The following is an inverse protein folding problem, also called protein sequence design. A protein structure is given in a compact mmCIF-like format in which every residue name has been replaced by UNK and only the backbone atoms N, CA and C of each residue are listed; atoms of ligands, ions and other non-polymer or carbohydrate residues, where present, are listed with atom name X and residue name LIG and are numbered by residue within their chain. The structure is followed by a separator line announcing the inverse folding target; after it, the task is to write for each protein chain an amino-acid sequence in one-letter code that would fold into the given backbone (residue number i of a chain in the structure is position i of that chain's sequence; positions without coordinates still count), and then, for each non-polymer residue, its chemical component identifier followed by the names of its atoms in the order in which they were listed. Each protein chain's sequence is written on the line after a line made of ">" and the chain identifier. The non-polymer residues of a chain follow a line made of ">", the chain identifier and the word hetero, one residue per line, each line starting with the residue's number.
data_IF_554849625466
#
_entry.id   IF_554849625466
#
_cell.length_a   1.000
_cell.length_b   1.000
_cell.length_c   1.000
_cell.angle_alpha   90.00
_cell.angle_beta   90.00
_cell.angle_gamma   90.00
#
_symmetry.space_group_name_H-M   'P 1'
#
loop_
_entity.id
_entity.type
_entity.pdbx_description
1 polymer ?
#
# COMPACT_ATOMS: atom_id res chain seq x y z
N UNK A 1 -27.63 -9.48 7.37
CA UNK A 1 -26.97 -9.79 6.00
C UNK A 1 -25.69 -8.41 6.26
N UNK A 2 -24.56 -9.26 5.74
CA UNK A 2 -23.18 -8.37 6.08
C UNK A 2 -23.01 -6.84 5.17
N UNK A 3 -23.03 -5.84 6.00
CA UNK A 3 -22.96 -4.56 4.98
C UNK A 3 -21.95 -4.69 3.66
N UNK A 4 -21.66 -4.19 2.76
CA UNK A 4 -20.93 -3.80 2.02
C UNK A 4 -20.02 -3.30 3.12
N UNK A 5 -18.37 -3.85 2.94
CA UNK A 5 -17.38 -3.55 3.10
C UNK A 5 -16.63 -2.40 2.98
N UNK A 6 -16.67 -1.23 3.82
CA UNK A 6 -15.54 -0.21 3.41
C UNK A 6 -14.04 0.30 3.66
N UNK A 7 -13.88 0.36 2.44
CA UNK A 7 -12.09 0.07 2.45
C UNK A 7 -11.77 2.02 1.91
N UNK A 8 -10.48 1.89 2.82
CA UNK A 8 -9.78 3.50 2.72
C UNK A 8 -8.19 3.00 1.92
N UNK A 9 -7.91 3.19 0.94
CA UNK A 9 -6.43 3.45 0.69
C UNK A 9 -5.69 4.93 1.16
N UNK A 10 -4.78 4.87 1.60
CA UNK A 10 -3.74 5.72 2.06
C UNK A 10 -2.66 5.63 1.11
N UNK A 11 -1.95 6.79 0.06
CA UNK A 11 -1.19 6.63 -0.66
C UNK A 11 -0.28 7.86 -0.68
N UNK A 12 1.26 7.90 -0.76
CA UNK A 12 1.81 8.86 -0.96
C UNK A 12 1.88 10.08 -1.57
N UNK A 13 1.61 9.31 -3.16
CA UNK A 13 1.37 9.52 -4.32
C UNK A 13 1.13 9.03 -5.36
N UNK A 14 0.24 9.63 -6.72
CA UNK A 14 -0.55 8.70 -7.83
C UNK A 14 0.20 8.18 -8.97
N UNK A 15 1.03 7.37 -8.35
CA UNK A 15 1.81 6.46 -9.15
C UNK A 15 1.80 5.58 -9.93
N UNK A 16 2.05 4.65 -10.85
CA UNK A 16 1.74 3.32 -11.48
C UNK A 16 1.43 2.38 -10.38
N UNK A 17 2.46 2.44 -9.56
CA UNK A 17 2.28 0.89 -8.38
C UNK A 17 0.87 1.61 -7.77
N UNK A 18 1.07 2.72 -7.04
CA UNK A 18 -0.40 2.89 -6.50
C UNK A 18 -1.75 2.34 -7.67
N UNK A 19 -1.69 3.03 -8.30
CA UNK A 19 -3.00 2.86 -9.61
C UNK A 19 -3.21 1.30 -9.68
N UNK A 20 -1.97 0.13 -10.09
CA UNK A 20 -1.90 -0.98 -10.80
C UNK A 20 -2.91 -1.69 -9.57
N UNK A 21 -1.93 -1.67 -8.01
CA UNK A 21 -1.91 -2.75 -7.32
C UNK A 21 -3.38 -2.58 -6.52
N UNK A 22 -3.55 -1.43 -6.25
CA UNK A 22 -4.63 -0.78 -5.50
C UNK A 22 -5.65 0.03 -6.38
N UNK A 23 -5.54 0.96 -6.76
CA UNK A 23 -6.99 1.87 -6.78
C UNK A 23 -7.78 1.23 -8.37
N UNK A 24 -7.28 0.87 -9.12
CA UNK A 24 -7.89 0.41 -10.45
C UNK A 24 -8.66 -0.64 -9.80
N UNK A 25 -8.01 -1.42 -8.85
CA UNK A 25 -8.77 -3.29 -8.56
C UNK A 25 -9.98 -2.63 -7.90
N UNK A 26 -9.57 -1.84 -6.60
CA UNK A 26 -10.20 -1.18 -5.77
C UNK A 26 -11.88 -0.60 -6.44
N UNK A 27 -11.47 0.33 -7.38
CA UNK A 27 -12.66 0.58 -8.18
C UNK A 27 -13.22 -0.15 -9.05
N UNK A 28 -12.51 -1.32 -9.55
CA UNK A 28 -13.25 -2.30 -10.29
C UNK A 28 -14.15 -2.87 -9.31
N UNK A 29 -14.22 -3.17 -8.01
CA UNK A 29 -14.77 -3.89 -6.88
C UNK A 29 -16.02 -3.09 -6.68
N UNK A 30 -15.39 -1.77 -6.45
CA UNK A 30 -16.76 -0.86 -6.20
C UNK A 30 -17.84 -0.52 -7.26
N UNK A 31 -17.06 -0.43 -8.51
CA UNK A 31 -18.12 -0.90 -9.76
C UNK A 31 -19.20 -2.05 -9.85
N UNK A 32 -18.53 -3.00 -8.75
CA UNK A 32 -19.36 -4.56 -9.01
C UNK A 32 -20.26 -4.19 -7.93
N UNK A 33 -20.51 -3.66 -7.06
CA UNK A 33 -21.22 -3.41 -5.49
C UNK A 33 -20.53 -4.34 -4.60
N UNK A 34 -19.26 -4.43 -5.02
CA UNK A 34 -18.55 -5.48 -3.76
C UNK A 34 -18.15 -4.63 -2.42
N UNK A 35 -17.38 -3.42 -2.82
CA UNK A 35 -16.91 -2.40 -1.62
C UNK A 35 -17.40 -1.09 -1.94
N UNK A 36 -17.55 -0.12 -0.73
CA UNK A 36 -17.70 1.24 -0.87
C UNK A 36 -15.82 1.79 -0.95
N UNK A 37 -15.44 2.52 -1.94
CA UNK A 37 -13.89 2.79 -1.75
C UNK A 37 -13.84 4.23 -1.89
N UNK A 38 -13.01 4.37 -0.80
CA UNK A 38 -12.15 5.69 -1.10
C UNK A 38 -10.71 5.74 -1.30
N UNK A 39 -10.36 6.76 -1.46
CA UNK A 39 -8.89 7.00 -1.68
C UNK A 39 -8.11 8.32 -0.89
N UNK A 40 -6.73 8.25 -0.97
CA UNK A 40 -6.82 9.92 -0.08
C UNK A 40 -4.55 9.68 -0.10
N UNK A 41 -4.70 11.49 -0.51
CA UNK A 41 -3.56 11.01 -0.34
C UNK A 41 -2.55 11.21 1.19
N UNK A 42 -1.39 10.54 1.61
CA UNK A 42 -1.28 10.51 2.88
C UNK A 42 -1.42 12.33 3.12
N UNK A 43 -0.94 13.21 2.92
CA UNK A 43 -0.76 14.50 3.01
C UNK A 43 -2.34 14.99 3.01
N UNK A 44 -3.55 14.41 2.85
CA UNK A 44 -4.68 15.00 2.77
C UNK A 44 -5.88 13.87 3.50
N UNK A 45 -5.20 12.77 4.49
CA UNK A 45 -5.87 11.98 5.06
C UNK A 45 -5.86 11.95 6.16
N UNK A 46 -7.22 11.77 7.07
CA UNK A 46 -7.45 12.15 8.23
C UNK A 46 -7.82 11.47 8.84
N UNK A 47 -7.86 11.22 10.36
CA UNK A 47 -8.45 9.75 11.88
C UNK A 47 -10.11 10.17 10.67
N UNK A 48 -10.61 10.91 10.25
CA UNK A 48 -11.97 10.69 10.41
C UNK A 48 -12.07 9.99 8.97
N UNK A 49 -11.09 9.90 8.33
CA UNK A 49 -11.35 9.15 6.91
C UNK A 49 -11.10 7.48 7.26
N UNK A 50 -10.01 7.53 8.39
CA UNK A 50 -9.64 6.24 8.86
C UNK A 50 -10.95 5.19 9.80
N UNK A 51 -11.65 5.96 10.42
CA UNK A 51 -12.66 5.79 11.41
C UNK A 51 -13.56 5.41 10.38
N UNK A 52 -14.20 6.16 9.52
CA UNK A 52 -14.86 5.62 8.32
C UNK A 52 -14.91 4.26 7.95
N UNK A 53 -13.58 3.73 7.62
CA UNK A 53 -13.36 2.72 7.15
C UNK A 53 -13.18 1.10 7.70
N UNK A 54 -14.04 0.16 6.87
CA UNK A 54 -13.37 -0.91 7.83
C UNK A 54 -12.17 -1.88 7.66
N UNK A 55 -11.51 -1.52 6.60
CA UNK A 55 -9.74 -1.70 6.37
C UNK A 55 -9.43 -0.78 5.53
N UNK A 56 -8.17 -0.26 5.93
CA UNK A 56 -7.09 0.61 5.65
C UNK A 56 -6.08 -0.20 4.61
N UNK A 57 -6.05 0.09 3.49
CA UNK A 57 -4.84 0.15 2.83
C UNK A 57 -3.73 1.11 2.41
N UNK A 58 -2.64 0.72 2.81
CA UNK A 58 -1.22 1.80 2.41
C UNK A 58 -0.42 0.83 1.51
N UNK A 59 -0.06 1.95 0.63
CA UNK A 59 0.53 1.49 -0.64
C UNK A 59 1.99 2.67 -0.97
N UNK A 60 3.00 1.50 -0.41
CA UNK A 60 4.44 2.26 -0.54
C UNK A 60 4.43 3.17 0.35
N UNK A 61 3.82 3.69 1.81
CA UNK A 61 4.14 5.04 2.16
C UNK A 61 4.90 4.17 3.12
N UNK A 62 6.03 5.82 3.13
CA UNK A 62 7.55 5.46 4.05
C UNK A 62 7.42 6.70 4.80
N UNK A 63 6.94 7.61 4.66
CA UNK A 63 6.95 9.11 5.57
C UNK A 63 6.40 9.10 6.75
N UNK A 64 7.47 9.36 7.54
CA UNK A 64 7.80 9.45 8.72
C UNK A 64 6.10 10.63 8.96
N UNK A 65 6.29 11.85 8.86
CA UNK A 65 5.47 12.64 8.87
C UNK A 65 3.98 12.32 8.88
N UNK A 66 3.73 11.52 8.38
CA UNK A 66 2.36 10.60 8.15
C UNK A 66 2.11 9.60 8.63
N UNK A 67 3.23 8.88 9.47
CA UNK A 67 2.73 7.79 10.36
C UNK A 67 1.60 7.57 11.32
N UNK A 68 1.22 8.84 11.49
CA UNK A 68 0.43 8.95 12.35
C UNK A 68 -0.88 8.15 12.41
N UNK A 69 -1.13 8.21 10.42
CA UNK A 69 -2.52 7.30 9.86
C UNK A 69 -1.91 6.07 10.24
N UNK A 70 -1.08 5.26 10.09
CA UNK A 70 -1.09 4.06 11.10
C UNK A 70 -1.80 3.52 12.42
N UNK A 71 -0.59 4.51 13.15
CA UNK A 71 -1.08 4.72 14.57
C UNK A 71 -2.81 4.39 14.75
N UNK A 72 -3.04 5.33 13.77
CA UNK A 72 -4.93 5.69 13.89
C UNK A 72 -6.02 4.38 13.63
N UNK A 73 -5.40 3.47 12.55
CA UNK A 73 -5.84 2.45 12.18
C UNK A 73 -5.20 1.37 12.88
N UNK A 74 -4.79 1.22 14.13
CA UNK A 74 -4.42 0.46 15.17
C UNK A 74 -5.00 0.77 16.11
N UNK A 75 -5.06 1.56 16.92
CA UNK A 75 -6.02 1.98 17.73
C UNK A 75 -7.23 2.48 17.56
N UNK A 76 -7.83 2.08 16.21
CA UNK A 76 -9.52 1.97 15.78
C UNK A 76 -9.43 0.33 15.86
N UNK A 77 -8.44 -0.52 15.65
CA UNK A 77 -8.66 -1.81 15.38
C UNK A 77 -9.06 -2.37 14.38
N UNK A 78 -8.18 -1.36 13.33
CA UNK A 78 -8.77 -1.81 12.05
C UNK A 78 -7.63 -2.92 11.37
N UNK A 79 -8.41 -3.59 10.25
CA UNK A 79 -7.43 -4.71 9.80
C UNK A 79 -6.47 -3.57 8.42
N UNK A 80 -5.08 -3.52 8.96
CA UNK A 80 -4.19 -3.30 8.32
C UNK A 80 -3.61 -4.14 6.69
N UNK A 81 -3.80 -3.74 5.51
CA UNK A 81 -2.65 -4.09 4.39
C UNK A 81 -2.13 -3.23 3.67
N UNK A 82 -0.90 -3.61 3.98
CA UNK A 82 0.51 -3.15 3.24
C UNK A 82 0.95 -3.63 2.19
N UNK A 83 0.96 -3.13 1.26
CA UNK A 83 1.50 -3.25 -0.72
C UNK A 83 2.78 -2.43 -0.64
N UNK A 84 3.74 -3.41 -0.93
CA UNK A 84 4.89 -3.09 -1.03
C UNK A 84 5.22 -4.00 -2.75
N UNK A 85 5.69 -3.01 -3.63
CA UNK A 85 6.44 -3.84 -4.48
C UNK A 85 7.97 -3.37 -4.93
N UNK A 86 8.76 -2.43 -4.36
CA UNK A 86 10.38 -2.22 -4.52
C UNK A 86 10.81 -2.38 -3.16
N UNK A 87 11.70 -3.07 -3.17
CA UNK A 87 12.74 -3.18 -2.32
C UNK A 87 13.30 -1.77 -2.11
N UNK A 88 12.68 -1.40 -0.92
CA UNK A 88 13.66 0.01 -0.74
C UNK A 88 14.90 0.32 0.35
N UNK A 89 15.22 -0.68 1.17
CA UNK A 89 16.60 -0.67 1.63
C UNK A 89 17.60 -1.06 0.38
N UNK A 90 17.23 -1.39 -0.96
CA UNK A 90 18.89 -1.39 -1.97
C UNK A 90 18.12 -0.85 -3.41
N UNK A 91 17.33 0.30 -3.16
CA UNK A 91 17.40 0.85 -4.50
C UNK A 91 18.58 1.47 -4.74
N UNK A 92 19.61 0.88 -6.35
CA UNK A 92 20.96 1.50 -6.78
C UNK A 92 21.05 2.94 -6.81
N UNK A 93 22.68 3.30 -6.11
CA UNK A 93 22.36 4.68 -6.26
C UNK A 93 23.29 5.07 -7.57
N UNK A 94 23.52 3.86 -7.85
CA UNK A 94 24.16 4.10 -9.55
C UNK A 94 23.40 4.77 -10.65
N UNK A 95 22.06 3.99 -10.92
CA UNK A 95 20.71 4.23 -11.91
C UNK A 95 19.90 5.19 -11.15
N UNK A 96 19.71 5.36 -10.02
CA UNK A 96 18.54 6.74 -9.28
C UNK A 96 19.27 7.35 -8.31
N UNK A 97 20.06 7.81 -7.89
CA UNK A 97 20.74 8.46 -6.78
C UNK A 97 20.01 9.07 -5.94
N UNK A 98 18.92 9.97 -6.21
CA UNK A 98 17.88 10.53 -5.94
C UNK A 98 16.39 9.57 -5.37
N UNK A 99 16.29 8.81 -5.58
CA UNK A 99 15.04 8.04 -5.59
C UNK A 99 15.86 6.79 -4.80
N UNK A 100 17.03 6.44 -4.61
CA UNK A 100 17.92 5.98 -3.08
C UNK A 100 18.27 6.45 -2.22
N UNK A 101 18.74 8.32 -2.28
CA UNK A 101 19.25 9.20 -1.54
C UNK A 101 17.42 9.14 -0.34
N UNK A 102 16.31 9.01 -1.06
CA UNK A 102 15.00 9.36 -0.24
C UNK A 102 14.78 8.49 0.28
N UNK A 103 14.18 7.78 -0.66
CA UNK A 103 14.04 6.03 0.00
C UNK A 103 14.94 5.43 1.45
N UNK A 104 15.84 5.52 1.13
CA UNK A 104 16.90 4.74 2.46
C UNK A 104 17.17 5.56 3.43
N UNK A 105 16.33 6.89 3.58
CA UNK A 105 16.91 7.85 4.64
C UNK A 105 16.17 6.62 5.95
N UNK A 106 17.17 6.46 7.24
CA UNK A 106 17.23 5.44 8.12
C UNK A 106 15.30 6.21 8.95
N UNK A 107 15.00 7.07 8.67
CA UNK A 107 13.36 7.53 9.47
C UNK A 107 12.54 6.76 8.68
N UNK A 108 12.61 6.84 7.01
CA UNK A 108 11.75 5.89 5.78
C UNK A 108 11.62 4.80 6.44
N UNK A 109 13.23 3.90 6.21
CA UNK A 109 12.92 2.81 6.54
C UNK A 109 12.31 2.16 8.06
N UNK A 110 12.46 2.45 9.11
CA UNK A 110 11.89 2.72 10.26
C UNK A 110 10.57 2.78 9.78
N UNK A 111 9.88 3.32 9.21
CA UNK A 111 8.51 3.73 8.92
C UNK A 111 7.85 2.73 8.33
N UNK A 112 8.93 1.71 6.90
CA UNK A 112 8.90 0.68 6.19
C UNK A 112 8.40 0.24 7.00
N UNK A 113 9.73 -0.27 8.18
CA UNK A 113 9.58 -1.82 9.16
C UNK A 113 8.03 -1.54 9.99
N UNK A 114 7.56 -0.41 9.93
CA UNK A 114 6.28 -0.37 11.54
C UNK A 114 5.08 -0.54 10.33
N UNK A 115 5.19 -0.10 8.88
CA UNK A 115 4.33 -0.45 8.24
C UNK A 115 4.20 -1.94 8.11
N UNK A 116 5.33 -2.80 8.15
CA UNK A 116 5.45 -4.58 7.56
C UNK A 116 5.26 -4.94 9.31
N UNK A 117 5.53 -4.74 10.31
CA UNK A 117 5.44 -5.23 11.70
C UNK A 117 3.91 -5.66 12.12
N UNK A 118 3.29 -4.40 11.57
CA UNK A 118 2.10 -4.14 12.25
C UNK A 118 0.53 -4.61 11.45
N UNK A 119 0.78 -4.49 10.20
CA UNK A 119 0.07 -4.89 8.82
C UNK A 119 -0.61 -6.08 9.21
N UNK A 120 -2.03 -6.24 9.11
CA UNK A 120 -2.96 -7.73 9.05
C UNK A 120 -2.21 -8.75 8.15
N UNK A 121 -1.80 -8.06 6.93
CA UNK A 121 -1.59 -8.31 5.73
C UNK A 121 -1.02 -7.74 5.01
N UNK A 122 0.38 -8.40 4.38
CA UNK A 122 1.84 -7.67 3.72
C UNK A 122 1.58 -7.94 2.34
N UNK A 123 1.53 -7.26 1.04
CA UNK A 123 1.06 -7.98 -0.06
C UNK A 123 2.22 -7.36 -0.70
N UNK A 124 3.10 -8.50 -1.79
CA UNK A 124 4.36 -8.12 -2.37
C UNK A 124 4.34 -9.05 -3.45
N UNK A 125 4.98 -8.94 -4.40
CA UNK A 125 5.09 -8.92 -6.30
C UNK A 125 6.54 -9.48 -6.74
N UNK A 126 7.49 -10.25 -5.85
CA UNK A 126 8.41 -10.67 -6.22
C UNK A 126 8.73 -11.69 -4.60
N UNK A 127 9.39 -13.21 -4.92
CA UNK A 127 10.19 -13.78 -4.17
C UNK A 127 11.09 -13.19 -3.33
N UNK A 128 11.97 -12.16 -4.21
CA UNK A 128 12.92 -12.26 -3.14
C UNK A 128 12.56 -11.08 -2.58
N UNK A 129 11.56 -10.10 -2.52
CA UNK A 129 10.91 -8.91 -1.69
C UNK A 129 10.06 -9.97 -0.79
N UNK A 130 9.84 -10.53 -0.73
CA UNK A 130 8.73 -11.80 0.14
C UNK A 130 10.34 -12.15 1.37
N UNK A 131 10.70 -12.61 0.96
CA UNK A 131 11.69 -13.38 1.48
C UNK A 131 12.74 -12.03 2.25
N UNK A 132 12.87 -10.62 1.92
CA UNK A 132 13.45 -9.85 2.43
C UNK A 132 12.06 -9.03 3.60
N UNK A 133 11.02 -9.20 3.26
CA UNK A 133 9.73 -8.67 3.68
C UNK A 133 9.73 -9.68 5.00
N UNK A 134 10.29 -11.30 4.82
CA UNK A 134 9.97 -12.37 5.95
C UNK A 134 10.50 -11.78 7.12
N UNK A 135 11.55 -11.24 7.32
CA UNK A 135 12.43 -10.53 8.34
C UNK A 135 11.51 -10.05 9.18
N UNK A 136 10.66 -9.49 8.91
CA UNK A 136 9.63 -8.33 9.82
C UNK A 136 7.88 -9.21 9.69
N UNK A 137 8.00 -9.61 9.18
CA UNK A 137 6.44 -10.21 9.28
C UNK A 137 5.71 -11.51 8.92
N UNK A 138 5.79 -12.82 9.18
CA UNK A 138 4.94 -13.70 8.56
C UNK A 138 3.81 -13.68 7.98
N UNK A 139 3.14 -12.76 7.71
CA UNK A 139 2.07 -12.23 7.04
C UNK A 139 2.09 -12.15 5.69
N UNK A 140 2.89 -12.38 5.35
CA UNK A 140 2.83 -11.85 3.33
C UNK A 140 2.02 -12.52 2.52
N UNK A 141 2.12 -12.05 1.47
CA UNK A 141 1.07 -12.78 0.31
C UNK A 141 2.31 -12.37 -0.60
N UNK A 142 2.55 -13.33 -1.50
CA UNK A 142 3.38 -12.86 -2.90
C UNK A 142 1.64 -12.92 -4.00
N UNK A 143 2.16 -11.71 -4.51
CA UNK A 143 0.89 -11.68 -5.65
C UNK A 143 1.40 -11.31 -7.05
N UNK A 144 0.80 -12.03 -8.18
CA UNK A 144 1.16 -11.72 -9.36
C UNK A 144 0.54 -10.16 -9.34
N UNK A 145 1.80 -9.07 -10.24
CA UNK A 145 1.14 -7.84 -10.87
C UNK A 145 0.12 -7.32 -11.48
N UNK A 146 -0.94 -6.54 -11.54
CA UNK A 146 -1.93 -6.79 -12.46
C UNK A 146 -1.48 -5.99 -13.89
N UNK A 147 -2.04 -6.60 -15.07
CA UNK A 147 -1.86 -6.26 -16.18
C UNK A 147 -2.81 -5.59 -16.66
N UNK A 148 -2.88 -4.28 -17.42
CA UNK A 148 -4.03 -3.46 -17.76
C UNK A 148 -4.16 -4.57 -19.21
N UNK A 149 -4.92 -5.27 -19.23
CA UNK A 149 -5.08 -6.27 -20.82
C UNK A 149 -5.83 -4.43 -21.40
N UNK A 150 -6.53 -3.51 -21.27
CA UNK A 150 -7.38 -2.57 -22.54
C UNK A 150 -5.94 -1.78 -22.95
N UNK A 151 -5.15 -2.04 -22.62
CA UNK A 151 -3.44 -1.54 -23.46
C UNK A 151 -2.88 -1.58 -24.21
N UNK A 152 -3.48 -3.14 -24.54
CA UNK A 152 -2.79 -3.91 -25.99
C UNK A 152 -3.71 -4.22 -25.94
N UNK A 153 -5.76 -4.06 -26.54
CA UNK A 153 -6.68 -4.34 -26.84
C UNK A 153 -6.54 -3.19 -28.53
N UNK A 154 -5.88 -2.80 -28.65
CA UNK A 154 -6.35 -1.76 -29.86
C UNK A 154 -5.50 -2.67 -31.29
N UNK A 155 -6.65 -3.33 -31.97
CA UNK A 155 -6.13 -4.01 -32.98
C UNK A 155 -7.02 -5.70 -32.95
N UNK A 156 -8.22 -5.70 -32.61
CA UNK A 156 -9.15 -6.52 -33.02
C UNK A 156 -10.51 -6.26 -33.39
#
# INVERSE_FOLDING_TARGET
>A
MRSIPKILAIVPSLIASCQINVLKPMRKLEARGRVQFRWKLESKATAADVAWSDVVIFCRNTEPAHGNLLNEALCAAKPVIYDLDDNFWDIPYDTDPELARYHRLPPRLEQLEKYLAFSTLVRVYSPTLEERVSEFTKKTKLLKSGFDFSLVSQNR
#
